data_IF_236323817943
#
_entry.id   IF_236323817943
#
_cell.length_a   1.000
_cell.length_b   1.000
_cell.length_c   1.000
_cell.angle_alpha   90.00
_cell.angle_beta   90.00
_cell.angle_gamma   90.00
#
_symmetry.space_group_name_H-M   'P 1'
#
loop_
_entity.id
_entity.type
_entity.pdbx_description
1 polymer ?
#
# COMPACT_ATOMS: atom_id res chain seq x y z
N UNK A 1 1.07 36.39 6.71
CA UNK A 1 1.44 35.49 7.76
C UNK A 1 1.46 34.20 7.48
N UNK A 2 2.83 33.44 6.90
CA UNK A 2 2.38 31.71 6.61
C UNK A 2 1.88 31.00 7.34
N UNK A 3 0.64 31.40 7.28
CA UNK A 3 -0.35 30.00 8.47
C UNK A 3 -0.56 28.75 7.85
N UNK A 4 -0.08 28.89 6.80
CA UNK A 4 -0.35 27.60 6.09
C UNK A 4 1.11 26.77 5.43
N UNK A 5 1.66 27.12 4.61
CA UNK A 5 3.02 26.24 3.99
C UNK A 5 4.36 26.66 5.25
N UNK A 6 4.75 27.38 5.28
CA UNK A 6 5.40 27.57 6.38
C UNK A 6 5.16 26.94 7.59
N UNK A 7 4.08 26.90 8.03
CA UNK A 7 3.64 25.91 8.84
C UNK A 7 4.03 24.69 8.88
N UNK A 8 3.54 24.17 7.91
CA UNK A 8 3.75 22.91 7.43
C UNK A 8 5.14 22.62 7.58
N UNK A 9 5.70 23.33 7.51
CA UNK A 9 7.28 22.86 7.63
C UNK A 9 7.90 22.88 8.37
N UNK A 10 7.26 23.87 9.26
CA UNK A 10 7.83 24.17 10.77
C UNK A 10 7.56 22.48 11.95
N UNK A 11 6.27 22.11 11.38
CA UNK A 11 5.85 21.47 12.08
C UNK A 11 6.73 19.59 11.85
N UNK A 12 6.57 19.74 10.42
CA UNK A 12 7.15 18.53 9.75
C UNK A 12 8.73 18.31 10.43
N UNK A 13 9.48 19.54 10.40
CA UNK A 13 11.01 19.72 10.84
C UNK A 13 10.78 19.21 12.42
N UNK A 14 9.98 19.98 13.34
CA UNK A 14 10.24 19.54 14.87
C UNK A 14 9.55 17.84 14.59
N UNK A 15 8.40 17.18 13.63
CA UNK A 15 8.32 15.73 13.72
C UNK A 15 9.77 14.92 13.33
N UNK A 16 10.70 15.81 12.51
CA UNK A 16 11.91 14.75 12.06
C UNK A 16 12.69 15.04 12.83
N UNK A 17 13.15 16.03 13.55
CA UNK A 17 14.63 16.76 14.56
C UNK A 17 14.42 16.28 15.67
N UNK A 18 13.20 16.65 16.35
CA UNK A 18 12.58 16.93 17.54
C UNK A 18 12.08 15.52 17.90
N UNK A 19 11.52 14.44 16.94
CA UNK A 19 11.26 13.53 17.20
C UNK A 19 9.57 13.61 17.97
N UNK A 20 9.02 14.91 17.63
CA UNK A 20 7.44 14.85 18.02
C UNK A 20 6.82 13.90 17.02
N UNK A 21 5.03 13.92 17.64
CA UNK A 21 3.93 13.39 16.79
C UNK A 21 3.27 14.74 16.04
N UNK A 22 2.73 14.61 15.04
CA UNK A 22 2.09 15.45 14.72
C UNK A 22 1.33 16.71 15.58
N UNK A 23 0.18 15.49 16.38
CA UNK A 23 -0.12 16.24 17.87
C UNK A 23 0.99 17.17 18.64
N UNK A 24 1.96 16.47 18.50
CA UNK A 24 2.74 17.68 19.89
C UNK A 24 3.65 18.68 18.86
N UNK A 25 3.66 18.64 18.13
CA UNK A 25 4.58 19.31 17.20
C UNK A 25 3.45 20.67 17.29
N UNK A 26 1.77 20.43 16.66
CA UNK A 26 0.80 21.44 16.74
C UNK A 26 0.79 22.09 17.90
N UNK A 27 0.54 21.17 19.16
CA UNK A 27 0.69 22.10 20.34
C UNK A 27 2.13 22.48 20.75
N UNK A 28 3.13 22.54 20.32
CA UNK A 28 4.12 23.24 20.48
C UNK A 28 4.42 24.82 19.78
N UNK A 29 3.61 24.60 18.54
CA UNK A 29 4.01 26.17 18.03
C UNK A 29 2.96 27.00 18.25
N UNK A 30 1.46 26.26 18.38
CA UNK A 30 0.30 27.50 18.06
C UNK A 30 0.16 28.24 19.88
N UNK A 31 0.83 28.12 20.44
CA UNK A 31 0.98 29.07 21.87
C UNK A 31 2.03 30.38 20.95
N UNK A 32 2.58 30.40 20.37
CA UNK A 32 3.75 30.85 19.67
C UNK A 32 3.26 31.88 18.02
N UNK A 33 2.74 30.89 17.37
CA UNK A 33 2.07 31.28 16.13
C UNK A 33 1.19 30.50 15.68
N UNK A 34 0.30 31.35 14.97
CA UNK A 34 -1.24 30.88 14.06
C UNK A 34 -0.70 29.59 12.85
N UNK A 35 -1.39 28.68 13.03
CA UNK A 35 -1.02 27.50 12.07
C UNK A 35 -2.21 26.85 12.08
N UNK A 36 -2.40 27.10 10.61
CA UNK A 36 -3.43 26.45 9.47
C UNK A 36 -3.71 25.79 8.53
N UNK A 37 -2.52 24.54 8.73
CA UNK A 37 -1.86 23.85 7.25
C UNK A 37 -3.61 23.50 6.12
N UNK A 38 -3.44 23.86 5.05
CA UNK A 38 -4.53 23.48 4.55
C UNK A 38 -4.77 21.77 4.31
N UNK A 39 -5.94 21.10 4.00
CA UNK A 39 -6.43 19.70 4.01
C UNK A 39 -5.34 18.66 3.59
N UNK A 40 -4.51 19.13 2.27
CA UNK A 40 -3.47 18.50 1.68
C UNK A 40 -2.51 18.31 2.41
N UNK A 41 -1.80 19.34 2.59
CA UNK A 41 -0.46 19.80 3.72
C UNK A 41 -0.99 18.72 5.27
N UNK A 42 -2.60 18.96 5.69
CA UNK A 42 -2.86 17.91 6.61
C UNK A 42 -2.61 16.61 6.39
N UNK A 43 -2.74 15.79 5.04
CA UNK A 43 -3.02 14.70 5.47
C UNK A 43 -1.54 14.16 4.71
N UNK A 44 -0.59 15.36 4.30
CA UNK A 44 0.75 15.39 4.03
C UNK A 44 1.99 14.57 5.68
N UNK A 45 1.22 15.65 6.46
CA UNK A 45 1.65 15.51 8.18
C UNK A 45 1.36 14.04 8.52
N UNK A 46 0.05 13.59 8.06
CA UNK A 46 -0.31 12.43 8.94
C UNK A 46 0.09 11.23 8.08
N UNK A 47 0.48 11.22 7.11
CA UNK A 47 1.06 10.53 6.40
C UNK A 47 2.77 10.36 6.85
N UNK A 48 3.50 11.31 7.30
CA UNK A 48 4.92 11.53 7.67
C UNK A 48 4.50 11.38 9.34
N UNK A 49 3.79 11.63 10.36
CA UNK A 49 3.64 10.93 11.47
C UNK A 49 3.55 9.50 11.51
N UNK A 50 2.59 8.59 10.93
CA UNK A 50 2.56 7.24 10.80
C UNK A 50 4.06 6.93 10.33
N UNK A 51 4.75 7.10 9.17
CA UNK A 51 6.52 6.57 8.86
C UNK A 51 7.19 7.24 10.22
N UNK A 52 7.00 8.23 10.77
CA UNK A 52 8.12 8.68 11.63
C UNK A 52 7.95 7.35 13.05
N UNK A 53 6.30 7.05 13.50
CA UNK A 53 5.78 6.77 14.48
C UNK A 53 6.13 5.00 13.86
N UNK A 54 6.18 4.34 13.14
CA UNK A 54 6.92 3.52 12.51
C UNK A 54 8.57 3.03 12.96
N UNK A 55 9.07 4.13 12.61
CA UNK A 55 10.70 4.02 12.64
C UNK A 55 11.17 3.94 13.61
N UNK A 56 10.38 4.96 14.84
CA UNK A 56 10.24 4.98 16.33
C UNK A 56 10.30 3.74 17.06
N UNK A 57 8.93 2.76 16.90
CA UNK A 57 8.30 1.86 17.23
C UNK A 57 9.93 0.74 16.74
N UNK A 58 10.66 0.81 15.71
CA UNK A 58 11.36 0.03 15.31
C UNK A 58 12.94 0.24 15.80
N UNK A 59 13.19 1.80 16.34
CA UNK A 59 14.02 1.68 17.14
C UNK A 59 14.24 1.35 18.34
N UNK A 60 12.87 1.54 18.87
CA UNK A 60 12.53 1.50 20.24
C UNK A 60 12.88 0.07 20.62
N UNK A 61 12.64 -1.10 19.98
CA UNK A 61 12.39 -2.38 19.78
C UNK A 61 13.48 -2.66 20.16
N UNK A 62 14.71 -2.21 19.24
CA UNK A 62 16.02 -2.63 18.83
C UNK A 62 16.90 -2.56 20.10
N UNK A 63 16.10 -1.11 20.57
CA UNK A 63 16.97 -0.13 22.10
C UNK A 63 16.35 -1.30 23.69
N UNK A 64 15.35 -1.99 23.72
CA UNK A 64 14.86 -2.17 24.81
C UNK A 64 15.08 -3.76 24.98
N UNK A 65 15.82 -4.59 24.20
CA UNK A 65 16.14 -6.46 24.29
C UNK A 65 17.46 -6.30 23.36
N UNK A 66 18.63 -6.19 24.57
CA UNK A 66 19.89 -6.87 24.43
C UNK A 66 20.01 -8.39 23.91
N UNK A 67 18.18 -9.19 23.64
CA UNK A 67 18.24 -9.98 23.50
C UNK A 67 17.20 -9.96 22.08
N UNK A 68 17.64 -11.41 21.33
CA UNK A 68 16.81 -11.49 19.47
C UNK A 68 15.45 -11.31 19.90
N UNK A 69 15.06 -10.50 18.83
CA UNK A 69 13.86 -9.85 18.36
C UNK A 69 12.45 -11.13 19.07
N UNK A 70 11.81 -10.87 19.62
CA UNK A 70 10.63 -11.69 19.95
C UNK A 70 9.50 -11.86 18.50
N UNK A 71 9.65 -12.70 17.71
CA UNK A 71 9.32 -12.80 16.45
C UNK A 71 7.59 -12.33 16.55
N UNK A 72 7.73 -11.13 15.72
CA UNK A 72 6.36 -11.11 15.39
C UNK A 72 5.97 -12.39 14.05
N UNK A 73 5.53 -13.30 14.35
CA UNK A 73 5.48 -14.37 13.37
C UNK A 73 4.51 -14.12 12.59
N UNK A 74 4.45 -13.86 11.40
CA UNK A 74 3.39 -14.07 10.53
C UNK A 74 2.46 -14.69 10.67
N UNK A 75 1.13 -14.00 10.71
CA UNK A 75 0.24 -14.85 10.92
C UNK A 75 -0.44 -16.06 10.52
N UNK A 76 -0.73 -17.08 11.05
CA UNK A 76 -1.44 -18.41 10.34
C UNK A 76 -3.21 -17.50 9.63
N UNK A 77 -3.02 -19.09 8.94
CA UNK A 77 -3.61 -18.51 7.37
C UNK A 77 -5.71 -17.99 8.21
N UNK A 78 -5.33 -18.97 9.37
CA UNK A 78 -6.93 -18.60 10.25
C UNK A 78 -7.24 -17.31 11.00
N UNK A 79 -5.90 -17.03 11.42
CA UNK A 79 -6.29 -15.30 11.68
C UNK A 79 -5.60 -14.29 10.35
N UNK A 80 -5.15 -14.33 9.64
CA UNK A 80 -5.44 -13.49 8.54
C UNK A 80 -7.10 -13.50 7.96
N UNK A 81 -7.63 -14.55 7.61
CA UNK A 81 -8.92 -14.81 7.60
C UNK A 81 -9.59 -14.27 8.40
N UNK A 82 -9.88 -14.41 9.69
CA UNK A 82 -10.10 -13.62 10.96
C UNK A 82 -10.31 -12.17 10.48
N UNK A 83 -9.15 -11.71 10.68
CA UNK A 83 -8.98 -10.08 10.20
C UNK A 83 -9.63 -10.13 8.48
N UNK A 84 -9.69 -10.22 7.66
CA UNK A 84 -10.38 -10.53 6.82
C UNK A 84 -11.64 -9.87 6.91
N UNK A 85 -12.03 -11.13 7.63
CA UNK A 85 -13.79 -11.09 7.27
C UNK A 85 -14.43 -10.15 8.90
N UNK A 86 -13.62 -9.66 9.87
CA UNK A 86 -14.35 -8.95 10.46
C UNK A 86 -14.66 -7.79 10.51
N UNK A 87 -16.07 -7.30 10.44
CA UNK A 87 -16.56 -5.56 9.91
C UNK A 87 -16.34 -5.17 8.92
N UNK A 88 -16.48 -6.71 7.62
CA UNK A 88 -17.14 -5.86 6.20
C UNK A 88 -17.99 -5.32 6.09
N UNK A 89 -17.94 -4.46 5.42
CA UNK A 89 -18.71 -3.69 4.80
C UNK A 89 -18.98 -3.67 3.15
N UNK A 90 -20.12 -3.26 2.35
CA UNK A 90 -20.48 -3.97 1.24
C UNK A 90 -18.88 -2.59 0.25
N UNK A 91 -19.15 -3.54 -0.99
CA UNK A 91 -17.94 -3.31 -1.60
C UNK A 91 -18.26 -2.39 -2.94
N UNK A 92 -17.91 -0.70 -2.63
CA UNK A 92 -18.35 0.03 -4.32
C UNK A 92 -17.43 -0.34 -5.92
N UNK A 93 -18.08 -0.26 -6.17
CA UNK A 93 -17.79 -0.37 -7.78
C UNK A 93 -15.70 0.02 -7.37
N UNK A 94 -15.86 0.72 -7.13
CA UNK A 94 -13.85 1.17 -6.93
C UNK A 94 -14.01 1.57 -5.47
N UNK A 95 -13.03 1.95 -5.06
CA UNK A 95 -12.11 3.15 -3.87
C UNK A 95 -10.59 3.01 -4.14
N UNK A 96 -10.34 4.47 -3.78
CA UNK A 96 -8.66 4.40 -3.37
C UNK A 96 -8.18 4.16 -1.95
N UNK A 97 -7.05 2.54 -2.09
CA UNK A 97 -7.07 2.39 -1.07
C UNK A 97 -5.19 2.72 -0.57
N UNK A 98 -5.01 3.17 -1.32
CA UNK A 98 -4.00 4.17 -1.72
C UNK A 98 -3.52 5.50 -2.19
N UNK A 99 -2.46 6.46 -1.69
CA UNK A 99 -2.70 7.48 -2.77
C UNK A 99 -2.51 7.28 -4.06
N UNK A 100 -3.28 7.75 -4.58
CA UNK A 100 -3.80 7.47 -6.26
C UNK A 100 -3.37 6.15 -6.65
N UNK A 101 -3.31 5.50 -5.84
CA UNK A 101 -3.73 3.81 -6.46
C UNK A 101 -5.49 3.13 -5.78
N UNK A 102 -5.50 2.71 -7.09
CA UNK A 102 -7.22 2.88 -7.15
C UNK A 102 -7.28 1.21 -7.21
N UNK A 103 -8.34 0.46 -6.33
CA UNK A 103 -9.00 -1.10 -6.63
C UNK A 103 -9.92 -0.82 -6.98
N UNK A 104 -10.80 -1.31 -8.43
CA UNK A 104 -12.00 -2.00 -8.61
C UNK A 104 -12.38 -3.16 -9.39
N UNK A 105 -14.04 -3.00 -10.15
CA UNK A 105 -13.81 -4.00 -10.40
C UNK A 105 -14.30 -4.14 -11.93
N UNK A 106 -14.53 -5.03 -13.04
CA UNK A 106 -14.66 -4.82 -14.12
C UNK A 106 -15.63 -4.33 -14.75
N UNK A 107 -16.80 -3.30 -14.23
CA UNK A 107 -17.47 -2.19 -14.81
C UNK A 107 -17.14 -1.17 -15.22
N UNK A 108 -16.13 -0.84 -13.55
CA UNK A 108 -14.96 0.76 -13.93
C UNK A 108 -14.43 0.49 -14.83
N UNK A 109 -13.65 -0.84 -14.61
CA UNK A 109 -12.69 -1.01 -15.89
C UNK A 109 -13.22 -0.70 -17.62
N UNK A 110 -14.27 -1.06 -17.58
CA UNK A 110 -14.70 -1.10 -18.58
C UNK A 110 -15.54 0.02 -19.07
N UNK A 111 -15.81 0.89 -18.05
CA UNK A 111 -16.16 2.62 -17.63
C UNK A 111 -14.71 3.40 -18.25
N UNK A 112 -14.60 3.88 -19.76
CA UNK A 112 -13.61 4.66 -20.32
C UNK A 112 -13.62 6.50 -19.80
N UNK A 113 -15.17 6.70 -19.46
CA UNK A 113 -15.77 8.24 -18.74
C UNK A 113 -14.80 8.00 -17.47
N UNK A 114 -15.40 7.26 -16.56
CA UNK A 114 -14.67 7.39 -15.52
C UNK A 114 -13.72 7.08 -15.14
N UNK A 115 -12.63 6.38 -15.89
CA UNK A 115 -11.25 5.69 -15.99
C UNK A 115 -10.72 7.86 -16.30
N UNK A 116 -11.11 8.08 -17.24
CA UNK A 116 -10.73 9.51 -17.43
C UNK A 116 -11.16 10.53 -16.90
N UNK A 117 -12.31 10.54 -16.23
CA UNK A 117 -12.31 11.49 -14.86
C UNK A 117 -11.81 11.63 -13.72
N UNK A 118 -11.41 10.37 -13.46
CA UNK A 118 -10.79 9.81 -12.34
C UNK A 118 -9.49 10.17 -12.45
N UNK A 119 -8.88 10.71 -14.19
CA UNK A 119 -7.63 10.77 -14.60
C UNK A 119 -6.58 9.66 -14.37
N UNK A 120 -6.94 8.21 -14.21
CA UNK A 120 -6.47 7.03 -14.71
C UNK A 120 -5.19 7.46 -15.86
N UNK A 121 -3.97 6.98 -15.41
CA UNK A 121 -2.65 6.80 -16.18
C UNK A 121 -1.98 5.40 -16.43
N UNK A 122 -2.71 4.72 -16.17
CA UNK A 122 -1.82 3.34 -15.40
C UNK A 122 -3.07 2.17 -15.41
N UNK A 123 -3.57 0.95 -16.07
CA UNK A 123 -4.15 0.10 -15.66
C UNK A 123 -3.43 -0.85 -15.58
N UNK A 124 -3.77 -1.78 -14.21
CA UNK A 124 -3.39 -2.99 -14.08
C UNK A 124 -4.37 -4.05 -13.98
N UNK A 125 -4.59 -4.88 -14.93
CA UNK A 125 -6.01 -6.04 -14.95
C UNK A 125 -4.81 -7.57 -14.47
N UNK A 126 -6.02 -7.67 -13.70
CA UNK A 126 -5.36 -8.93 -12.68
C UNK A 126 -6.42 -10.15 -12.92
N UNK A 127 -6.28 -10.05 -13.94
CA UNK A 127 -7.95 -10.92 -14.72
C UNK A 127 -7.70 -11.17 -16.00
N UNK A 128 -7.14 -10.57 -16.89
CA UNK A 128 -6.40 -10.49 -18.21
C UNK A 128 -6.71 -11.74 -19.02
N UNK A 129 -6.61 -11.76 -20.16
CA UNK A 129 -6.87 -12.97 -20.99
C UNK A 129 -7.95 -13.16 -21.95
N UNK A 130 -8.20 -13.80 -23.03
CA UNK A 130 -9.16 -13.90 -23.91
C UNK A 130 -10.37 -14.42 -23.46
N UNK A 131 -10.39 -15.61 -22.42
CA UNK A 131 -11.06 -16.22 -22.00
C UNK A 131 -11.31 -15.81 -20.58
N UNK A 132 -10.71 -14.52 -20.17
CA UNK A 132 -11.40 -13.72 -19.19
C UNK A 132 -11.70 -12.26 -19.37
N UNK A 133 -11.18 -11.06 -18.48
CA UNK A 133 -11.39 -9.92 -19.03
C UNK A 133 -10.44 -9.30 -19.93
N UNK A 134 -11.09 -9.61 -21.62
CA UNK A 134 -10.28 -9.06 -22.51
C UNK A 134 -10.38 -7.72 -22.92
N UNK A 135 -9.96 -6.94 -22.11
CA UNK A 135 -10.07 -5.15 -22.16
C UNK A 135 -8.61 -5.22 -23.14
N UNK A 136 -7.29 -5.29 -22.59
CA UNK A 136 -5.81 -5.32 -23.19
C UNK A 136 -5.90 -4.02 -23.53
N UNK A 137 -4.53 -3.52 -24.01
CA UNK A 137 -3.68 -2.26 -24.13
C UNK A 137 -5.06 -1.36 -25.52
N UNK A 138 -5.59 -2.51 -26.49
CA UNK A 138 -6.12 -1.58 -27.97
C UNK A 138 -7.39 -1.44 -27.07
N UNK A 139 -8.16 -1.98 -26.19
CA UNK A 139 -9.47 -1.58 -25.68
C UNK A 139 -9.48 -0.28 -25.24
N UNK A 140 -8.67 0.51 -25.08
CA UNK A 140 -8.20 1.57 -24.40
C UNK A 140 -7.22 3.03 -25.27
N UNK A 141 -7.36 2.27 -26.15
CA UNK A 141 -6.78 3.32 -27.69
C UNK A 141 -7.20 4.86 -27.31
N UNK A 142 -8.49 5.19 -27.01
CA UNK A 142 -8.90 6.38 -27.33
C UNK A 142 -8.52 6.93 -25.66
N UNK A 143 -7.84 6.35 -25.08
CA UNK A 143 -7.29 7.02 -23.43
C UNK A 143 -5.39 7.10 -23.78
N UNK A 144 -4.87 8.05 -23.03
CA UNK A 144 -3.66 8.26 -22.76
C UNK A 144 -3.56 7.28 -21.79
N UNK A 145 -3.32 5.76 -21.79
CA UNK A 145 -2.96 4.89 -20.61
C UNK A 145 -1.89 3.75 -20.78
N UNK A 146 -1.11 3.53 -19.84
CA UNK A 146 -0.54 2.54 -19.89
C UNK A 146 -1.15 0.85 -19.38
N UNK A 147 -1.02 0.07 -20.10
CA UNK A 147 -1.72 -1.05 -19.63
C UNK A 147 -0.83 -2.70 -19.23
N UNK A 148 -1.46 -2.80 -18.09
CA UNK A 148 -0.37 -4.46 -17.83
C UNK A 148 -1.35 -4.92 -17.48
N UNK A 149 -1.03 -6.49 -18.27
CA UNK A 149 -1.85 -7.86 -18.20
C UNK A 149 -1.79 -8.68 -17.27
N UNK A 150 -2.60 -9.06 -15.93
CA UNK A 150 -1.87 -10.50 -15.79
C UNK A 150 -2.80 -11.75 -15.77
N UNK A 151 -2.58 -12.27 -16.27
CA UNK A 151 -3.89 -13.47 -16.92
C UNK A 151 -4.08 -14.73 -15.35
N UNK A 152 -4.86 -13.85 -14.58
CA UNK A 152 -4.52 -15.08 -13.07
C UNK A 152 -5.89 -15.18 -12.96
N UNK A 153 -5.89 -16.46 -12.68
CA UNK A 153 -7.48 -17.12 -12.42
C UNK A 153 -7.92 -17.11 -10.91
N UNK A 154 -8.96 -17.14 -10.43
CA UNK A 154 -9.41 -16.48 -8.96
C UNK A 154 -9.33 -17.75 -8.51
N UNK A 155 -8.25 -18.89 -8.62
CA UNK A 155 -8.25 -19.97 -7.96
C UNK A 155 -7.23 -20.34 -6.48
N UNK A 156 -7.35 -20.80 -5.83
CA UNK A 156 -6.40 -20.99 -4.46
C UNK A 156 -5.27 -22.01 -4.89
N UNK A 157 -5.48 -22.74 -5.71
CA UNK A 157 -4.29 -23.53 -6.89
C UNK A 157 -3.62 -22.23 -7.79
N UNK A 158 -4.24 -21.44 -8.11
CA UNK A 158 -3.45 -20.64 -9.56
C UNK A 158 -2.09 -20.04 -8.21
N UNK A 159 -1.10 -20.21 -9.26
CA UNK A 159 0.22 -19.63 -8.65
C UNK A 159 0.58 -18.07 -8.81
N UNK A 160 0.29 -17.16 -8.23
CA UNK A 160 0.28 -15.54 -8.46
C UNK A 160 1.72 -14.78 -8.24
N UNK A 161 2.35 -16.15 -7.27
CA UNK A 161 3.81 -15.33 -6.77
C UNK A 161 4.66 -15.01 -7.82
N UNK A 162 4.43 -15.23 -9.37
CA UNK A 162 5.61 -15.05 -10.35
C UNK A 162 5.50 -13.26 -10.67
N UNK A 163 3.84 -12.94 -10.59
CA UNK A 163 3.65 -11.73 -10.96
C UNK A 163 3.50 -10.67 -9.75
N UNK A 164 4.02 -10.99 -8.36
CA UNK A 164 4.18 -10.25 -7.33
C UNK A 164 5.00 -8.92 -7.66
N UNK A 165 6.34 -9.17 -8.60
CA UNK A 165 7.44 -8.37 -8.23
C UNK A 165 7.07 -7.03 -9.72
N UNK A 166 6.55 -8.01 -10.83
CA UNK A 166 6.08 -7.09 -11.88
C UNK A 166 5.03 -6.21 -11.76
N UNK A 167 3.86 -6.99 -11.23
CA UNK A 167 2.94 -5.82 -10.43
C UNK A 167 3.12 -4.80 -9.68
N UNK A 168 4.16 -5.73 -8.84
CA UNK A 168 4.51 -4.32 -7.94
C UNK A 168 5.47 -2.93 -8.28
N UNK A 169 6.64 -3.62 -9.20
CA UNK A 169 7.04 -2.45 -10.64
C UNK A 169 6.69 -1.70 -11.15
N UNK A 170 5.26 -2.37 -11.56
CA UNK A 170 3.99 -1.39 -12.37
C UNK A 170 3.54 -0.33 -11.45
N UNK A 171 2.71 -0.43 -10.72
CA UNK A 171 2.22 -0.08 -9.70
C UNK A 171 3.34 1.48 -9.43
N UNK A 172 4.29 0.66 -9.08
CA UNK A 172 6.20 1.65 -8.29
C UNK A 172 5.89 2.92 -9.06
N UNK A 173 6.43 2.20 -9.90
CA UNK A 173 6.79 2.87 -11.58
C UNK A 173 6.10 4.24 -11.76
N UNK A 174 4.89 4.26 -11.90
CA UNK A 174 3.55 4.52 -11.96
C UNK A 174 3.40 5.79 -11.28
N UNK A 175 3.28 5.10 -9.61
CA UNK A 175 3.44 6.30 -8.92
C UNK A 175 4.10 7.44 -8.90
N UNK A 176 5.54 6.88 -8.77
CA UNK A 176 6.98 7.82 -8.73
C UNK A 176 7.00 8.80 -10.34
N UNK A 177 6.13 8.43 -11.01
CA UNK A 177 6.08 9.51 -12.28
C UNK A 177 4.48 10.47 -11.65
N UNK A 178 3.93 10.61 -10.76
CA UNK A 178 2.87 11.41 -10.42
C UNK A 178 1.57 10.42 -10.98
N UNK A 179 1.93 9.52 -11.56
CA UNK A 179 0.80 8.61 -12.24
C UNK A 179 -0.21 8.84 -11.01
N UNK A 180 -1.49 8.06 -11.65
CA UNK A 180 -2.56 7.37 -11.17
C UNK A 180 -2.98 6.15 -11.91
N UNK A 181 -2.90 5.30 -10.51
CA UNK A 181 -3.19 3.63 -11.13
C UNK A 181 -4.51 3.08 -10.90
N UNK A 182 -5.22 2.42 -11.77
CA UNK A 182 -6.16 1.11 -11.37
C UNK A 182 -6.02 -0.11 -11.66
N UNK A 183 -5.90 -0.60 -10.30
CA UNK A 183 -5.87 -2.62 -10.40
C UNK A 183 -6.82 -2.70 -10.41
N UNK A 184 -7.63 -3.69 -10.60
CA UNK A 184 -8.74 -4.15 -11.11
C UNK A 184 -8.59 -5.92 -11.40
N UNK A 185 -9.73 -6.63 -11.47
CA UNK A 185 -10.47 -7.84 -11.20
C UNK A 185 -11.48 -7.75 -11.69
N UNK A 186 -12.24 -8.87 -11.57
CA UNK A 186 -13.94 -9.22 -11.83
C UNK A 186 -14.27 -8.34 -10.79
N UNK A 187 -14.27 -8.47 -9.94
CA UNK A 187 -14.92 -7.94 -8.40
C UNK A 187 -13.78 -6.52 -7.53
N UNK A 188 -12.52 -6.53 -8.40
CA UNK A 188 -12.19 -5.57 -7.24
C UNK A 188 -11.60 -6.12 -6.00
N UNK A 189 -11.28 -7.78 -5.52
CA UNK A 189 -11.54 -7.97 -4.18
C UNK A 189 -10.65 -9.08 -4.21
N UNK A 190 -10.31 -10.04 -4.61
CA UNK A 190 -9.25 -11.21 -4.26
C UNK A 190 -7.99 -11.17 -5.25
N UNK A 191 -8.26 -11.07 -6.87
CA UNK A 191 -6.40 -11.16 -7.68
C UNK A 191 -5.96 -9.68 -7.11
N UNK A 192 -6.87 -8.45 -7.26
CA UNK A 192 -6.40 -7.44 -7.76
C UNK A 192 -6.17 -7.11 -6.19
N UNK A 193 -6.88 -7.25 -5.22
CA UNK A 193 -6.50 -7.13 -3.87
C UNK A 193 -4.93 -7.64 -3.24
N UNK A 194 -4.73 -9.07 -3.86
CA UNK A 194 -3.55 -9.58 -3.87
C UNK A 194 -2.09 -8.83 -3.95
N UNK A 195 -2.06 -8.15 -5.43
CA UNK A 195 -1.07 -7.71 -6.29
C UNK A 195 -0.64 -6.59 -5.33
N UNK A 196 -2.47 -5.74 -5.00
CA UNK A 196 -1.96 -4.48 -4.07
C UNK A 196 -1.09 -4.71 -2.49
N UNK A 197 -1.63 -5.86 -2.54
CA UNK A 197 -0.60 -6.38 -0.46
C UNK A 197 0.72 -6.43 -1.06
N UNK A 198 0.66 -6.98 -1.97
CA UNK A 198 2.37 -7.89 -2.35
C UNK A 198 2.97 -6.05 -3.29
N UNK A 199 2.31 -5.31 -3.67
CA UNK A 199 2.66 -3.91 -3.84
C UNK A 199 2.98 -3.21 -2.95
N UNK A 200 2.48 -3.11 -1.29
CA UNK A 200 2.97 -2.27 -0.42
C UNK A 200 3.48 -2.94 0.58
N UNK A 201 3.97 -4.73 0.79
CA UNK A 201 4.74 -4.88 1.19
C UNK A 201 6.54 -4.84 0.81
N UNK A 202 6.51 -5.44 -0.94
CA UNK A 202 7.97 -5.28 -1.24
C UNK A 202 8.10 -3.77 -1.08
N UNK A 203 7.28 -2.66 -1.63
CA UNK A 203 7.80 -1.25 -1.79
C UNK A 203 7.92 0.03 -0.86
N UNK A 204 6.66 -0.54 0.12
CA UNK A 204 6.53 -0.17 1.22
C UNK A 204 6.72 -0.79 3.02
N UNK A 205 7.62 -1.41 2.66
CA UNK A 205 7.96 -2.92 3.95
C UNK A 205 6.95 -2.60 4.90
N UNK A 206 5.83 -3.04 4.37
CA UNK A 206 4.55 -3.29 5.46
C UNK A 206 4.61 -4.80 5.56
N UNK A 207 4.46 -5.21 7.01
CA UNK A 207 3.58 -6.31 6.99
C UNK A 207 3.08 -6.61 5.96
N UNK A 208 2.54 -8.40 6.02
CA UNK A 208 1.26 -8.86 5.30
C UNK A 208 -0.19 -7.88 6.08
N UNK A 209 -0.30 -7.74 7.62
CA UNK A 209 -1.09 -7.54 8.30
C UNK A 209 -0.91 -5.81 7.90
N UNK A 210 -0.24 -5.43 8.05
CA UNK A 210 -0.17 -3.91 7.94
C UNK A 210 -0.92 -3.10 6.87
N UNK A 211 -0.40 -4.23 5.58
CA UNK A 211 -0.60 -3.99 4.06
C UNK A 211 -2.41 -4.87 4.39
N UNK A 212 -2.66 -5.52 4.68
CA UNK A 212 -4.03 -5.56 4.76
C UNK A 212 -4.98 -4.69 5.65
N UNK A 213 -4.37 -4.44 6.66
CA UNK A 213 -5.12 -3.19 7.27
C UNK A 213 -5.26 -1.42 6.15
N UNK A 214 -4.26 -1.35 6.25
CA UNK A 214 -3.87 -0.13 5.36
C UNK A 214 -5.02 -0.15 3.90
N UNK A 215 -5.33 -0.91 3.15
CA UNK A 215 -6.09 -1.10 2.19
C UNK A 215 -7.54 -1.48 2.56
N UNK A 216 -7.88 -2.45 3.60
CA UNK A 216 -9.39 -2.41 4.26
C UNK A 216 -9.86 -1.07 4.65
N UNK A 217 -8.89 0.00 5.23
CA UNK A 217 -9.20 0.95 6.02
C UNK A 217 -10.64 1.98 4.38
N UNK A 218 -10.09 1.50 3.59
CA UNK A 218 -11.07 2.07 2.55
C UNK A 218 -11.75 1.18 1.74
N UNK A 219 -11.21 -0.10 1.49
CA UNK A 219 -12.05 -1.10 0.85
C UNK A 219 -11.81 -2.69 1.22
N UNK A 220 -12.81 -3.56 1.53
CA UNK A 220 -13.06 -4.58 1.96
C UNK A 220 -12.48 -5.45 0.35
N UNK A 221 -11.44 -6.14 0.80
CA UNK A 221 -10.73 -7.19 -0.15
C UNK A 221 -11.01 -8.33 0.62
N UNK A 222 -10.40 -9.56 -0.31
CA UNK A 222 -10.57 -10.89 0.33
C UNK A 222 -9.80 -11.88 -0.71
N UNK A 223 -8.33 -11.84 -0.63
CA UNK A 223 -7.54 -12.47 -1.48
C UNK A 223 -8.34 -14.07 -0.99
N UNK A 224 -7.81 -14.88 -2.23
CA UNK A 224 -8.49 -16.48 -1.89
C UNK A 224 -7.32 -17.18 -1.07
N UNK A 225 -7.62 -17.99 -0.67
CA UNK A 225 -6.65 -18.72 0.90
C UNK A 225 -5.27 -19.60 -0.11
N UNK A 226 -5.27 -19.71 -1.09
CA UNK A 226 -3.61 -19.72 -1.93
C UNK A 226 -3.18 -18.33 -1.90
N UNK A 227 -3.50 -17.73 -2.33
CA UNK A 227 -3.25 -16.31 -2.25
C UNK A 227 -2.79 -15.79 -1.25
N UNK A 228 -3.72 -15.95 0.02
CA UNK A 228 -3.45 -15.36 1.41
C UNK A 228 -1.73 -16.21 1.42
N UNK A 229 -1.68 -17.38 1.53
CA UNK A 229 -0.05 -18.43 1.56
C UNK A 229 0.71 -17.71 0.11
N UNK A 230 0.13 -17.68 -0.47
CA UNK A 230 1.13 -16.86 -1.09
C UNK A 230 1.99 -15.78 -0.72
N UNK A 231 1.07 -14.47 -0.59
CA UNK A 231 1.32 -13.24 0.52
C UNK A 231 2.16 -13.84 1.90
N UNK A 232 1.58 -14.53 2.50
CA UNK A 232 2.59 -15.31 3.72
C UNK A 232 4.18 -15.98 3.62
N UNK A 233 3.77 -16.33 2.70
CA UNK A 233 5.34 -16.63 1.70
C UNK A 233 6.11 -15.74 1.79
N UNK A 234 6.00 -14.76 0.67
CA UNK A 234 5.97 -13.39 0.83
C UNK A 234 6.96 -12.20 1.67
N UNK A 235 5.85 -12.17 2.80
CA UNK A 235 5.99 -11.69 4.51
C UNK A 235 7.00 -12.31 4.76
N UNK A 236 7.43 -13.26 5.01
CA UNK A 236 8.24 -14.53 5.28
C UNK A 236 9.39 -14.25 4.68
N UNK A 237 9.74 -14.10 3.65
CA UNK A 237 11.02 -14.00 2.79
C UNK A 237 11.62 -12.28 2.56
N UNK A 238 10.58 -11.55 2.84
CA UNK A 238 11.22 -10.28 2.77
C UNK A 238 11.38 -9.96 4.52
N UNK A 239 11.25 -10.54 5.57
CA UNK A 239 11.40 -10.14 7.32
C UNK A 239 13.13 -11.32 6.81
N UNK A 240 13.24 -12.54 6.28
CA UNK A 240 14.31 -12.93 6.11
C UNK A 240 15.59 -11.95 5.66
N UNK A 241 15.20 -11.39 4.76
CA UNK A 241 16.18 -10.46 3.23
C UNK A 241 16.40 -9.35 4.34
N UNK A 242 15.03 -8.84 4.72
CA UNK A 242 15.79 -7.75 6.08
C UNK A 242 16.63 -8.07 7.22
N UNK A 243 16.57 -8.86 7.96
CA UNK A 243 17.33 -9.56 8.42
C UNK A 243 19.14 -9.63 8.25
N UNK A 244 19.53 -10.25 6.30
CA UNK A 244 20.37 -10.63 6.55
C UNK A 244 21.30 -9.28 6.27
N UNK A 245 20.75 -8.38 5.57
CA UNK A 245 20.94 -7.03 5.56
C UNK A 245 21.73 -6.38 6.94
N UNK A 246 20.58 -6.42 7.68
CA UNK A 246 21.28 -6.01 9.16
C UNK A 246 22.64 -6.89 9.78
N UNK A 247 22.75 -7.86 9.72
CA UNK A 247 23.77 -8.51 10.03
C UNK A 247 25.08 -8.61 9.32
N UNK A 248 25.02 -7.94 7.83
CA UNK A 248 26.31 -7.49 7.20
C UNK A 248 26.95 -6.43 7.66
N UNK A 249 26.01 -5.57 7.85
CA UNK A 249 26.20 -3.97 8.01
C UNK A 249 26.89 -3.52 9.29
N UNK A 250 26.65 -4.75 9.92
CA UNK A 250 27.18 -5.32 11.68
C UNK A 250 28.80 -5.34 11.78
N UNK A 251 28.86 -6.42 10.70
CA UNK A 251 30.22 -7.00 10.70
C UNK A 251 31.50 -6.11 10.26
N UNK A 252 31.12 -4.68 9.46
CA UNK A 252 32.11 -4.58 8.71
C UNK A 252 32.97 -3.12 9.78
N UNK A 253 32.30 -3.08 11.05
CA UNK A 253 32.36 -1.75 11.98
C UNK A 253 33.18 -2.69 13.32
N UNK A 254 33.89 -3.64 13.39
CA UNK A 254 34.71 -4.57 14.27
C UNK A 254 35.69 -4.69 14.40
#
# INVERSE_FOLDING_TARGET
>A
MGVSRSATLVLAFLMITEGLTLKEAVAAVRPHRDICPNAGFLQQLRSLDMSLERERRRRRQAQTLGLPAQQEETPSLTELRQILWTNRKPVAPFDQVWPKLYIGDVSVARDKATLSSLGVTHILNAAAGRHRINTGQQFYSDLEVEYHGVEAADHPEFDLQPFFSSAAQFIDGALRKNGKVFVHCAMGVSRSGALVLAYLMIYHSLSLVEAIIAVRLNRDIGPNSGFLEQLRQLDLSLSSQSRQITEQDGSETS
#
